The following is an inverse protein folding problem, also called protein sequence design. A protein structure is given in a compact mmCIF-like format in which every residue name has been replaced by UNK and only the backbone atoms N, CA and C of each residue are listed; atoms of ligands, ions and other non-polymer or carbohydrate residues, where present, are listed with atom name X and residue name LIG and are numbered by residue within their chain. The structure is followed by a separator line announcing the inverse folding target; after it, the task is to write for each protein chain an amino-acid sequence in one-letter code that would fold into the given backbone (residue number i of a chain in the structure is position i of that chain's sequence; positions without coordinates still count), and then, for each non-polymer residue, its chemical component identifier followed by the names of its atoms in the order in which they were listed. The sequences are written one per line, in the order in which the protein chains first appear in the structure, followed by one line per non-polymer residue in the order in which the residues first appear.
data_IF_530336695102
#
_entry.id   IF_530336695102
#
_cell.length_a   1.000
_cell.length_b   1.000
_cell.length_c   1.000
_cell.angle_alpha   90.00
_cell.angle_beta   90.00
_cell.angle_gamma   90.00
#
_symmetry.space_group_name_H-M   'P 1'
#
loop_
_entity.id
_entity.type
_entity.pdbx_description
1 polymer ?
#
# COMPACT_ATOMS: atom_id res chain seq x y z
N UNK A 1 -8.32 21.50 6.98
CA UNK A 1 -7.48 20.19 6.68
C UNK A 1 -7.86 19.25 6.04
N UNK A 2 -7.27 18.94 5.06
CA UNK A 2 -7.49 18.07 3.71
C UNK A 2 -7.60 16.91 4.27
N UNK A 3 -8.54 15.67 3.93
CA UNK A 3 -7.91 14.21 4.09
C UNK A 3 -6.73 13.76 3.80
N UNK A 4 -6.31 12.93 4.37
CA UNK A 4 -4.90 12.18 4.08
C UNK A 4 -5.64 11.34 3.05
N UNK A 5 -5.01 11.46 1.61
CA UNK A 5 -4.99 10.84 0.20
C UNK A 5 -4.71 9.11 0.60
N UNK A 6 -3.33 9.09 0.93
CA UNK A 6 -2.80 7.61 1.33
C UNK A 6 -2.78 7.21 2.95
N UNK A 7 -3.49 6.01 3.14
CA UNK A 7 -3.28 5.62 4.86
C UNK A 7 -2.59 3.93 4.31
N UNK A 8 -1.76 4.26 5.91
CA UNK A 8 -0.96 2.70 6.03
C UNK A 8 -2.42 1.73 6.93
N UNK A 9 -2.75 1.00 6.09
CA UNK A 9 -4.10 -0.61 6.95
C UNK A 9 -2.96 -1.72 7.53
N UNK A 10 -2.12 -1.68 6.76
CA UNK A 10 -1.37 -2.79 7.54
C UNK A 10 0.38 -2.89 7.72
N UNK A 11 0.74 -3.58 8.53
CA UNK A 11 2.55 -3.64 8.88
C UNK A 11 3.00 -4.86 8.85
N UNK A 12 3.52 -5.23 7.81
CA UNK A 12 4.29 -6.68 8.45
C UNK A 12 5.76 -7.09 8.48
N UNK A 13 6.15 -7.21 9.32
CA UNK A 13 7.94 -7.32 9.52
C UNK A 13 8.41 -6.38 10.44
N UNK A 14 8.93 -6.95 11.25
CA UNK A 14 9.81 -6.13 12.80
C UNK A 14 10.81 -4.93 12.24
N UNK A 15 11.77 -5.76 11.72
CA UNK A 15 12.93 -5.13 10.76
C UNK A 15 12.74 -4.86 9.41
N UNK A 16 11.71 -4.98 8.82
CA UNK A 16 11.68 -5.20 7.32
C UNK A 16 10.35 -4.64 7.08
N UNK A 17 10.45 -3.13 6.69
CA UNK A 17 9.01 -2.75 6.67
C UNK A 17 7.97 -2.92 5.25
N UNK A 18 7.44 -3.64 5.46
CA UNK A 18 6.09 -3.76 4.07
C UNK A 18 4.72 -2.96 4.90
N UNK A 19 4.24 -2.52 3.86
CA UNK A 19 3.39 -1.60 4.66
C UNK A 19 2.16 -2.17 3.00
N UNK A 20 1.00 -2.40 3.95
CA UNK A 20 -0.39 -2.11 2.65
C UNK A 20 -0.38 -0.46 3.15
N UNK A 21 -0.84 0.29 1.95
CA UNK A 21 -1.59 1.60 1.56
C UNK A 21 -2.59 1.46 0.97
N UNK A 22 -3.65 2.35 1.56
CA UNK A 22 -4.65 2.59 0.05
C UNK A 22 -5.02 3.93 -0.14
N UNK A 23 -5.11 3.90 -1.07
CA UNK A 23 -5.78 5.53 -2.02
C UNK A 23 -6.98 5.70 -1.39
N UNK A 24 -7.57 6.54 -0.58
CA UNK A 24 -8.55 6.82 -0.60
C UNK A 24 -9.55 7.33 -1.66
N UNK A 25 -9.17 8.19 -2.54
CA UNK A 25 -9.08 8.78 -3.74
C UNK A 25 -9.70 7.19 -4.77
N UNK A 26 -8.83 6.86 -4.76
CA UNK A 26 -9.44 5.73 -5.83
C UNK A 26 -9.79 4.15 -5.44
N UNK A 27 -9.58 3.55 -3.89
CA UNK A 27 -9.64 2.61 -3.28
C UNK A 27 -8.56 1.61 -3.72
N UNK A 28 -7.20 2.23 -4.25
CA UNK A 28 -6.31 1.26 -5.16
C UNK A 28 -5.59 1.04 -3.52
N UNK A 29 -5.14 -0.66 -3.09
CA UNK A 29 -4.06 -0.73 -2.32
C UNK A 29 -2.69 -1.16 -3.02
N UNK A 30 -1.84 -0.56 -2.43
CA UNK A 30 -0.46 -0.58 -2.50
C UNK A 30 0.58 -1.36 -1.89
N UNK A 31 1.01 -2.50 -2.24
CA UNK A 31 2.50 -3.02 -1.35
C UNK A 31 3.69 -1.86 -1.52
N UNK A 32 3.70 -1.19 -0.66
CA UNK A 32 4.87 -0.76 0.16
C UNK A 32 6.28 -1.80 0.45
N UNK A 33 6.83 -1.66 0.22
CA UNK A 33 8.66 -2.45 0.79
C UNK A 33 9.40 -1.41 0.96
N UNK A 34 9.62 -1.13 2.35
CA UNK A 34 11.23 -0.09 2.63
C UNK A 34 12.21 -0.95 3.61
N UNK A 35 13.56 -1.28 2.58
CA UNK A 35 14.48 -1.63 3.77
C UNK A 35 15.70 -0.58 3.48
N UNK A 36 16.30 -0.30 4.76
CA UNK A 36 17.25 0.69 5.03
C UNK A 36 16.77 2.27 4.29
N UNK A 37 18.06 2.50 2.80
CA UNK A 37 18.06 3.52 2.04
C UNK A 37 16.82 3.13 0.56
N UNK A 38 16.76 2.08 0.32
CA UNK A 38 15.78 1.27 -0.82
C UNK A 38 14.29 1.31 -0.36
N UNK A 39 13.20 1.20 -1.45
CA UNK A 39 12.07 0.71 -1.45
C UNK A 39 11.03 0.61 -2.53
N UNK A 40 10.30 0.22 -2.77
CA UNK A 40 9.34 0.13 -3.88
C UNK A 40 8.17 0.19 -3.65
N UNK A 41 7.43 0.26 -4.69
CA UNK A 41 5.92 0.34 -4.25
C UNK A 41 5.17 -0.52 -5.77
N UNK A 42 4.27 -1.06 -5.76
CA UNK A 42 2.90 -1.77 -6.58
C UNK A 42 1.79 -1.40 -6.69
N UNK A 43 1.12 -1.70 -6.90
CA UNK A 43 -0.86 -2.29 -6.44
C UNK A 43 -0.47 -3.57 -6.56
N UNK A 44 -1.42 -4.04 -5.29
CA UNK A 44 -1.91 -5.00 -5.13
C UNK A 44 -2.81 -5.49 -6.18
N UNK A 45 -2.61 -6.69 -6.55
CA UNK A 45 -3.17 -7.46 -7.89
C UNK A 45 -3.95 -8.64 -7.36
N UNK A 46 -5.16 -8.85 -7.91
CA UNK A 46 -6.26 -10.07 -7.40
C UNK A 46 -5.64 -11.28 -8.52
N UNK A 47 -6.35 -12.31 -8.42
CA UNK A 47 -6.00 -13.63 -9.60
C UNK A 47 -6.55 -13.05 -11.14
N UNK A 48 -7.21 -12.01 -11.13
CA UNK A 48 -6.94 -11.55 -12.66
C UNK A 48 -6.14 -10.49 -13.06
N UNK A 49 -5.06 -10.32 -12.28
CA UNK A 49 -4.12 -9.21 -12.51
C UNK A 49 -4.90 -7.83 -12.92
N UNK A 50 -6.13 -7.69 -11.67
CA UNK A 50 -6.18 -6.40 -11.63
C UNK A 50 -6.26 -6.18 -10.51
N UNK A 51 -6.02 -4.47 -10.04
CA UNK A 51 -5.67 -3.71 -8.53
C UNK A 51 -6.81 -4.11 -7.57
N UNK A 52 -6.51 -4.54 -6.32
CA UNK A 52 -7.07 -4.50 -5.28
C UNK A 52 -8.08 -3.37 -4.70
N UNK A 53 -9.21 -3.53 -4.71
CA UNK A 53 -9.96 -2.15 -4.63
C UNK A 53 -10.33 -2.11 -2.94
N UNK A 54 -10.13 -1.19 -2.20
CA UNK A 54 -10.90 -1.03 -1.00
C UNK A 54 -11.74 -0.19 -0.56
N UNK A 55 -12.88 -0.26 0.10
CA UNK A 55 -13.50 1.35 0.58
C UNK A 55 -13.45 2.05 1.37
#
# INVERSE_FOLDING_TARGET
MGSRRFEITETAGSVKGFYVVVDRETGVNYLVAKFGTGGGICPLIDKDGKPIISE
#
